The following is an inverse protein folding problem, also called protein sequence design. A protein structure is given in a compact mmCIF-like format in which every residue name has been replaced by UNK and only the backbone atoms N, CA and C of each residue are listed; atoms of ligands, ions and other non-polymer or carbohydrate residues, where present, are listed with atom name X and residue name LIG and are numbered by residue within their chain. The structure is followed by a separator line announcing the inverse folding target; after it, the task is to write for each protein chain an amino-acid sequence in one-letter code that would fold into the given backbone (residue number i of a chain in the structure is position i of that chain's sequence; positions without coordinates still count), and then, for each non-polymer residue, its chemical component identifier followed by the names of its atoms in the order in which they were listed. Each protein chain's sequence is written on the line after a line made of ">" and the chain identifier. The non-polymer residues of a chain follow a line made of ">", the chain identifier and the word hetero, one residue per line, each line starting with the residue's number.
data_IF_488766351302
#
_entry.id   IF_488766351302
#
_cell.length_a   1.000
_cell.length_b   1.000
_cell.length_c   1.000
_cell.angle_alpha   90.00
_cell.angle_beta   90.00
_cell.angle_gamma   90.00
#
_symmetry.space_group_name_H-M   'P 1'
#
loop_
_entity.id
_entity.type
_entity.pdbx_description
1 polymer ?
#
# COMPACT_ATOMS: atom_id res chain seq x y z
N UNK A 1 48.96 -63.04 -3.96
CA UNK A 1 49.97 -62.34 -3.64
C UNK A 1 50.59 -61.73 -4.87
N UNK A 2 50.20 -60.28 -5.29
CA UNK A 2 49.12 -59.48 -5.27
C UNK A 2 48.70 -58.45 -6.04
N UNK A 3 47.60 -58.11 -5.44
CA UNK A 3 46.97 -57.10 -7.18
C UNK A 3 47.22 -55.22 -6.47
N UNK A 4 47.97 -54.98 -7.05
CA UNK A 4 48.14 -53.60 -7.10
C UNK A 4 47.57 -52.07 -7.07
N UNK A 5 46.71 -51.87 -5.91
CA UNK A 5 45.10 -51.34 -6.08
C UNK A 5 45.47 -49.36 -6.95
N UNK A 6 46.05 -49.23 -7.45
CA UNK A 6 45.74 -48.15 -7.61
C UNK A 6 44.95 -46.81 -7.53
N UNK A 7 44.71 -46.35 -6.39
CA UNK A 7 43.93 -45.35 -5.69
C UNK A 7 44.21 -44.05 -7.10
N UNK A 8 43.52 -43.60 -7.28
CA UNK A 8 43.41 -42.23 -7.77
C UNK A 8 42.43 -41.14 -7.11
N UNK A 9 43.88 -40.68 -6.09
CA UNK A 9 43.29 -39.44 -5.12
C UNK A 9 42.32 -38.13 -6.02
N UNK A 10 40.51 -37.93 -5.83
CA UNK A 10 40.35 -37.12 -6.46
C UNK A 10 40.52 -35.69 -5.60
N UNK A 11 41.05 -34.16 -6.42
CA UNK A 11 41.34 -33.42 -6.20
C UNK A 11 39.70 -32.55 -5.47
N UNK A 12 39.82 -32.20 -4.54
CA UNK A 12 38.50 -31.41 -3.94
C UNK A 12 38.30 -30.12 -5.48
N UNK A 13 37.05 -30.07 -5.25
CA UNK A 13 36.47 -29.57 -6.14
C UNK A 13 36.57 -28.34 -6.03
N UNK A 14 37.05 -27.01 -6.41
CA UNK A 14 36.95 -25.70 -5.44
C UNK A 14 35.24 -25.46 -6.10
N UNK A 15 34.43 -25.00 -4.88
CA UNK A 15 33.03 -24.52 -5.22
C UNK A 15 33.59 -23.46 -5.44
N UNK A 16 32.78 -22.61 -6.91
CA UNK A 16 33.09 -21.24 -7.59
C UNK A 16 32.28 -20.37 -6.38
N UNK A 17 33.21 -19.29 -5.84
CA UNK A 17 32.62 -17.88 -4.98
C UNK A 17 31.26 -17.33 -6.13
N UNK A 18 29.63 -17.52 -5.07
CA UNK A 18 29.08 -16.81 -5.65
C UNK A 18 29.86 -15.58 -6.26
N UNK A 19 29.76 -15.02 -7.88
CA UNK A 19 29.84 -13.91 -7.98
C UNK A 19 29.10 -12.96 -7.76
N UNK A 20 29.58 -11.82 -7.80
CA UNK A 20 28.77 -10.57 -7.39
C UNK A 20 27.27 -10.98 -7.49
N UNK A 21 26.15 -10.26 -6.56
CA UNK A 21 24.67 -10.87 -7.39
C UNK A 21 24.45 -9.83 -8.17
N UNK A 22 23.67 -10.74 -9.09
CA UNK A 22 23.49 -9.66 -10.63
C UNK A 22 22.16 -8.78 -10.41
N UNK A 23 22.61 -7.52 -9.70
CA UNK A 23 22.11 -6.54 -9.28
C UNK A 23 20.85 -6.71 -10.47
N UNK A 24 18.98 -6.20 -9.47
CA UNK A 24 18.08 -5.94 -10.43
C UNK A 24 18.19 -4.94 -11.30
N UNK A 25 17.84 -4.81 -12.74
CA UNK A 25 17.72 -4.14 -13.22
C UNK A 25 16.75 -3.01 -13.57
N UNK A 26 16.96 -1.95 -13.86
CA UNK A 26 15.58 -1.29 -14.22
C UNK A 26 15.60 -1.31 -15.83
N UNK A 27 14.23 -1.52 -16.13
CA UNK A 27 14.22 -1.82 -17.95
C UNK A 27 13.61 -0.34 -18.61
N UNK A 28 13.89 0.92 -18.19
CA UNK A 28 13.54 1.76 -18.72
C UNK A 28 15.24 2.66 -18.76
N UNK A 29 15.85 2.42 -17.90
CA UNK A 29 17.23 3.51 -17.46
C UNK A 29 18.79 2.55 -17.50
N UNK A 30 18.21 1.43 -17.22
CA UNK A 30 19.13 0.25 -17.00
C UNK A 30 20.01 0.87 -15.95
N UNK A 31 19.58 0.94 -14.97
CA UNK A 31 20.07 1.39 -13.48
C UNK A 31 20.44 0.36 -12.91
N UNK A 32 21.16 -0.11 -11.53
CA UNK A 32 20.90 -1.36 -11.27
C UNK A 32 20.82 -0.96 -9.84
N UNK A 33 20.39 -2.06 -9.25
CA UNK A 33 19.96 -2.25 -7.77
C UNK A 33 19.79 -3.80 -6.86
N UNK A 34 20.39 -3.43 -5.60
CA UNK A 34 20.88 -3.81 -4.94
C UNK A 34 19.85 -5.27 -4.45
N UNK A 35 18.20 -4.56 -4.44
CA UNK A 35 17.58 -5.29 -4.22
C UNK A 35 16.15 -4.68 -4.93
N UNK A 36 14.64 -5.54 -4.63
CA UNK A 36 13.64 -5.38 -5.65
C UNK A 36 12.91 -3.98 -4.83
N UNK A 37 13.28 -3.32 -3.92
CA UNK A 37 12.87 -2.22 -3.04
C UNK A 37 13.24 -1.13 -3.67
N UNK A 38 14.89 -1.26 -4.14
CA UNK A 38 14.92 -0.03 -4.13
C UNK A 38 15.04 0.35 -5.86
N UNK A 39 14.22 -1.04 -6.48
CA UNK A 39 14.26 -0.59 -7.90
C UNK A 39 12.79 -0.25 -7.76
N UNK A 40 12.22 -0.65 -7.06
CA UNK A 40 10.83 -0.11 -6.85
C UNK A 40 10.78 1.44 -7.09
N UNK A 41 11.45 1.96 -5.94
CA UNK A 41 11.25 3.26 -5.47
C UNK A 41 11.85 4.07 -6.49
N UNK A 42 12.80 3.67 -6.98
CA UNK A 42 13.45 4.01 -8.62
C UNK A 42 12.17 4.10 -9.37
N UNK A 43 11.44 3.21 -9.52
CA UNK A 43 10.86 3.50 -10.43
C UNK A 43 9.60 4.08 -10.43
N UNK A 44 9.46 4.49 -9.13
CA UNK A 44 8.02 5.23 -8.44
C UNK A 44 8.76 6.82 -8.90
N UNK A 45 9.95 7.06 -8.49
CA UNK A 45 10.30 8.54 -8.78
C UNK A 45 10.79 8.91 -10.01
N UNK A 46 11.34 8.16 -10.80
CA UNK A 46 11.84 9.05 -11.90
C UNK A 46 11.30 8.29 -13.26
N UNK A 47 9.98 7.25 -12.67
CA UNK A 47 9.44 6.52 -14.20
C UNK A 47 8.14 6.46 -14.17
N UNK A 48 7.14 6.69 -12.70
CA UNK A 48 6.31 6.88 -13.01
C UNK A 48 5.41 7.85 -13.17
N UNK A 49 4.38 8.20 -13.94
CA UNK A 49 3.62 9.20 -14.60
C UNK A 49 2.53 9.43 -14.40
N UNK A 50 2.20 10.41 -13.32
CA UNK A 50 0.55 10.82 -13.63
C UNK A 50 -0.02 10.80 -14.13
N UNK A 51 -1.15 10.53 -14.35
CA UNK A 51 -2.19 10.91 -15.43
C UNK A 51 -2.46 12.46 -15.16
N UNK A 52 -3.56 13.24 -16.53
CA UNK A 52 -3.81 14.40 -16.49
C UNK A 52 -4.25 14.99 -15.53
N UNK A 53 -4.69 14.09 -13.98
CA UNK A 53 -5.55 14.78 -13.19
C UNK A 53 -4.60 15.28 -12.14
N UNK A 54 -5.07 16.42 -11.42
CA UNK A 54 -4.01 17.33 -10.00
C UNK A 54 -4.44 15.79 -9.02
N UNK A 55 -3.17 16.17 -8.44
CA UNK A 55 -3.07 16.14 -7.01
C UNK A 55 -3.72 16.34 -6.02
N UNK A 56 -4.44 15.67 -4.96
CA UNK A 56 -4.95 16.28 -3.71
C UNK A 56 -3.76 17.06 -3.15
N UNK A 57 -3.86 18.02 -2.20
CA UNK A 57 -3.48 18.15 -1.02
C UNK A 57 -3.05 16.78 0.12
N UNK A 58 -2.11 17.18 0.69
CA UNK A 58 -1.82 16.11 1.94
C UNK A 58 -2.74 16.71 2.72
N UNK A 59 -2.89 15.66 4.01
CA UNK A 59 -4.09 15.24 4.51
C UNK A 59 -3.70 16.30 5.87
N UNK A 60 -2.32 16.52 6.37
CA UNK A 60 -2.15 17.37 7.25
C UNK A 60 -1.93 18.83 6.51
N UNK A 61 -2.60 19.65 7.15
CA UNK A 61 -2.88 21.25 6.84
C UNK A 61 -2.05 22.27 7.27
N UNK A 62 -2.34 21.75 8.96
CA UNK A 62 -1.57 22.65 10.02
C UNK A 62 -0.74 22.03 10.95
N UNK A 63 -0.92 20.74 10.64
CA UNK A 63 0.20 19.80 11.45
C UNK A 63 1.80 19.18 10.60
N UNK A 64 2.60 18.81 11.63
CA UNK A 64 4.00 18.28 11.28
C UNK A 64 3.86 17.39 10.50
N UNK A 65 4.30 16.71 9.36
CA UNK A 65 4.38 15.33 8.42
C UNK A 65 4.48 14.09 9.64
N UNK A 66 3.78 13.14 9.61
CA UNK A 66 4.32 11.97 10.59
C UNK A 66 5.62 11.50 10.54
N UNK A 67 6.42 11.64 9.51
CA UNK A 67 8.14 11.59 9.61
C UNK A 67 8.76 12.78 10.60
N UNK A 68 8.35 14.19 10.43
CA UNK A 68 8.95 14.86 10.60
C UNK A 68 9.02 15.30 12.13
N UNK A 69 7.95 14.46 12.68
CA UNK A 69 7.59 14.27 14.52
C UNK A 69 8.34 13.27 14.70
N UNK A 70 8.44 12.56 13.99
CA UNK A 70 9.28 11.15 14.90
C UNK A 70 11.08 10.98 13.98
N UNK A 71 10.82 12.26 13.29
CA UNK A 71 12.49 12.17 12.57
C UNK A 71 12.15 10.67 11.59
N UNK A 72 11.82 10.46 10.86
CA UNK A 72 11.82 9.12 10.06
C UNK A 72 12.08 9.35 8.86
N UNK A 73 13.01 9.85 8.05
CA UNK A 73 13.55 9.72 6.82
C UNK A 73 13.00 8.61 5.50
N UNK A 74 13.57 7.36 6.98
CA UNK A 74 12.56 6.15 5.30
C UNK A 74 11.18 6.50 5.45
N UNK A 75 10.09 6.70 6.48
CA UNK A 75 8.80 6.58 5.99
C UNK A 75 8.22 7.71 4.74
N UNK A 76 9.53 8.79 5.21
CA UNK A 76 8.86 9.74 3.98
C UNK A 76 9.61 9.74 2.54
N UNK A 77 11.13 8.95 2.77
CA UNK A 77 10.73 8.49 1.39
C UNK A 77 10.27 7.23 0.36
N UNK A 78 9.29 6.45 1.87
CA UNK A 78 8.14 5.70 1.05
C UNK A 78 7.05 6.61 1.03
N UNK A 79 6.74 7.28 1.60
CA UNK A 79 5.85 8.33 1.24
C UNK A 79 5.72 8.87 0.15
N UNK A 80 6.67 9.71 -0.11
CA UNK A 80 7.18 10.57 -1.50
C UNK A 80 6.94 9.89 -2.61
N UNK A 81 7.68 8.65 -2.82
CA UNK A 81 7.68 7.47 -3.82
C UNK A 81 6.39 7.15 -4.15
N UNK A 82 5.29 7.12 -2.90
CA UNK A 82 4.05 6.57 -3.62
C UNK A 82 2.84 7.93 -3.38
N UNK A 83 3.44 8.77 -3.11
CA UNK A 83 2.56 9.98 -2.97
C UNK A 83 1.62 10.34 -4.64
N UNK A 84 2.32 9.92 -5.90
CA UNK A 84 1.72 10.16 -7.46
C UNK A 84 0.08 9.05 -6.61
N UNK A 85 -0.32 8.09 -5.93
CA UNK A 85 -0.92 7.09 -6.13
C UNK A 85 -1.51 7.37 -4.98
N UNK A 86 -0.92 7.87 -3.73
CA UNK A 86 -1.86 8.20 -2.33
C UNK A 86 -2.46 9.42 -2.22
N UNK A 87 -2.26 10.51 -3.11
CA UNK A 87 -2.85 11.89 -3.30
C UNK A 87 -3.68 11.86 -4.55
N UNK A 88 -4.08 10.68 -5.17
CA UNK A 88 -4.78 10.45 -6.41
C UNK A 88 -6.32 10.91 -6.39
N UNK A 89 -6.63 12.16 -7.14
CA UNK A 89 -7.80 12.33 -6.01
C UNK A 89 -9.26 11.70 -6.61
N UNK A 90 -10.17 11.63 -7.62
CA UNK A 90 -10.91 10.33 -8.12
C UNK A 90 -10.36 10.40 -9.43
N UNK A 91 -11.30 8.70 -9.85
CA UNK A 91 -11.31 8.48 -11.11
C UNK A 91 -12.95 8.21 -11.10
N UNK A 92 -13.67 8.61 -12.51
CA UNK A 92 -14.80 8.41 -12.61
C UNK A 92 -14.72 7.99 -14.11
N UNK A 93 -15.63 6.37 -13.92
CA UNK A 93 -16.13 5.78 -15.04
C UNK A 93 -17.63 5.69 -14.82
N UNK A 94 -18.23 5.13 -16.18
CA UNK A 94 -19.67 4.76 -16.56
C UNK A 94 -20.12 3.36 -15.63
N UNK A 95 -19.41 2.94 -15.11
CA UNK A 95 -19.62 1.75 -14.10
C UNK A 95 -19.50 1.89 -12.72
N UNK A 96 -17.69 2.25 -12.79
CA UNK A 96 -17.97 2.24 -11.19
C UNK A 96 -17.00 3.39 -11.18
N UNK A 97 -16.80 3.93 -10.38
CA UNK A 97 -16.33 5.85 -10.12
C UNK A 97 -15.20 5.51 -8.54
N UNK A 98 -13.72 5.30 -8.50
CA UNK A 98 -13.23 5.78 -7.14
C UNK A 98 -12.96 6.95 -6.77
N UNK A 99 -12.90 7.14 -5.38
CA UNK A 99 -13.11 8.36 -4.51
C UNK A 99 -12.15 8.21 -3.55
N UNK A 100 -10.59 8.40 -4.04
CA UNK A 100 -9.70 9.06 -3.10
C UNK A 100 -9.78 9.35 -2.04
N UNK A 101 -9.13 9.76 -0.57
CA UNK A 101 -8.91 10.09 0.43
C UNK A 101 -8.19 9.83 1.09
N UNK A 102 -7.23 10.88 1.30
CA UNK A 102 -5.90 10.71 2.11
C UNK A 102 -5.89 11.13 3.33
N UNK A 103 -5.77 9.85 4.12
CA UNK A 103 -5.99 9.43 5.77
C UNK A 103 -4.68 9.83 6.62
N UNK A 104 -5.07 10.33 7.63
CA UNK A 104 -3.98 10.32 9.01
C UNK A 104 -3.96 9.27 10.52
N UNK A 105 -3.19 9.03 11.10
CA UNK A 105 -3.62 7.95 11.55
C UNK A 105 -4.71 8.29 13.04
N UNK A 106 -5.15 9.18 13.05
CA UNK A 106 -5.94 10.05 14.10
C UNK A 106 -7.35 9.59 13.33
N UNK A 107 -7.57 8.93 12.08
CA UNK A 107 -8.91 8.62 11.36
C UNK A 107 -10.16 8.26 12.07
N UNK A 108 -11.54 8.75 12.78
CA UNK A 108 -12.41 8.57 12.61
C UNK A 108 -13.76 8.67 11.76
N UNK A 109 -14.52 7.48 12.22
CA UNK A 109 -16.00 7.40 11.79
C UNK A 109 -16.69 8.26 11.32
N UNK A 110 -16.61 9.77 12.14
CA UNK A 110 -17.17 10.77 11.70
C UNK A 110 -16.60 11.64 10.80
N UNK A 111 -15.29 11.42 10.57
CA UNK A 111 -14.59 11.92 9.15
C UNK A 111 -14.89 11.13 8.35
N UNK A 112 -14.59 9.96 8.32
CA UNK A 112 -15.66 8.73 7.08
C UNK A 112 -16.82 8.96 6.56
N UNK A 113 -18.00 9.59 7.99
CA UNK A 113 -19.05 9.95 7.27
C UNK A 113 -19.22 10.89 6.81
N UNK A 114 -18.58 12.24 6.85
CA UNK A 114 -18.90 13.28 6.21
C UNK A 114 -17.92 13.23 4.50
N UNK A 115 -16.98 12.53 4.32
CA UNK A 115 -16.54 12.18 2.62
C UNK A 115 -17.82 11.18 2.44
N UNK A 116 -18.81 10.33 3.02
CA UNK A 116 -19.96 9.57 2.22
C UNK A 116 -20.88 10.46 1.77
N UNK A 117 -21.27 11.74 3.03
CA UNK A 117 -22.37 12.55 2.86
C UNK A 117 -21.80 13.77 1.60
N UNK A 118 -20.83 13.91 1.35
CA UNK A 118 -20.18 14.65 0.10
C UNK A 118 -20.53 14.13 -1.27
N UNK A 119 -20.03 12.66 -1.08
CA UNK A 119 -20.37 11.70 -1.85
C UNK A 119 -21.68 11.38 -2.27
N UNK A 120 -22.66 11.73 -1.44
CA UNK A 120 -24.14 11.42 -1.61
C UNK A 120 -24.54 12.60 -2.59
N UNK A 121 -24.08 13.53 -1.93
CA UNK A 121 -24.18 15.30 -2.29
C UNK A 121 -23.92 15.45 -3.88
N UNK A 122 -22.73 14.72 -4.20
CA UNK A 122 -22.37 14.90 -5.73
C UNK A 122 -23.14 14.09 -6.52
N UNK A 123 -23.66 12.52 -6.15
CA UNK A 123 -24.30 11.63 -6.54
C UNK A 123 -25.98 12.23 -6.92
N UNK A 124 -26.09 11.85 -8.38
CA UNK A 124 -28.01 12.09 -8.42
C UNK A 124 -28.28 11.03 -8.89
N UNK A 125 -27.99 9.80 -8.26
CA UNK A 125 -28.77 8.10 -8.96
C UNK A 125 -28.32 7.40 -7.16
N UNK A 126 -28.82 6.47 -7.60
CA UNK A 126 -28.33 5.47 -6.38
C UNK A 126 -27.09 4.71 -6.91
N UNK A 127 -26.32 4.20 -5.88
CA UNK A 127 -25.21 3.53 -5.89
C UNK A 127 -24.98 2.68 -5.33
N UNK A 128 -23.91 1.67 -5.27
CA UNK A 128 -23.35 0.95 -3.90
C UNK A 128 -22.06 1.38 -3.92
N UNK A 129 -21.66 1.66 -2.36
CA UNK A 129 -20.38 1.98 -1.09
C UNK A 129 -19.91 0.71 -1.43
N UNK A 130 -18.74 0.67 -1.10
CA UNK A 130 -17.28 -0.35 -0.55
C UNK A 130 -16.08 1.00 -0.25
N UNK A 131 -15.56 0.48 0.88
CA UNK A 131 -13.90 1.01 1.06
C UNK A 131 -12.72 0.16 0.99
N UNK A 132 -11.82 0.55 0.47
CA UNK A 132 -10.42 0.00 0.67
C UNK A 132 -9.67 0.85 1.21
N UNK A 133 -8.58 0.39 1.79
CA UNK A 133 -7.44 0.97 2.71
C UNK A 133 -6.54 0.62 1.96
N UNK A 134 -5.86 1.84 1.70
CA UNK A 134 -3.91 1.75 1.55
C UNK A 134 -3.33 2.24 2.51
N UNK A 135 -2.14 1.84 2.82
CA UNK A 135 -1.21 1.47 4.14
C UNK A 135 0.01 1.59 3.70
N UNK A 136 0.70 2.38 4.47
CA UNK A 136 1.95 2.38 4.69
C UNK A 136 2.47 1.35 6.04
N UNK A 137 3.01 0.19 5.51
CA UNK A 137 3.17 -0.37 6.92
C UNK A 137 4.74 -0.50 7.61
N UNK A 138 4.98 -0.67 8.62
CA UNK A 138 6.23 -0.82 8.95
C UNK A 138 6.84 -2.69 9.42
N UNK A 139 7.80 -3.24 8.79
CA UNK A 139 8.21 -4.21 9.17
C UNK A 139 8.58 -4.40 10.19
N UNK A 140 7.82 -4.93 11.25
CA UNK A 140 8.73 -4.99 13.33
C UNK A 140 9.87 -5.73 13.27
N UNK A 141 10.26 -6.56 11.97
CA UNK A 141 11.61 -7.28 12.29
C UNK A 141 12.72 -6.29 11.54
N UNK A 142 12.63 -6.09 10.59
CA UNK A 142 13.56 -5.41 9.49
C UNK A 142 13.42 -3.25 10.14
N UNK A 143 12.42 -3.62 9.97
CA UNK A 143 12.06 -2.16 10.12
C UNK A 143 11.62 -1.24 9.27
N UNK A 144 11.85 -2.00 8.13
CA UNK A 144 11.30 -1.53 6.40
C UNK A 144 9.71 -1.08 6.43
N UNK A 145 9.72 0.47 5.53
CA UNK A 145 8.60 0.61 5.35
C UNK A 145 7.91 0.31 4.10
N UNK A 146 6.64 -0.09 3.60
CA UNK A 146 6.18 -0.66 2.47
C UNK A 146 4.74 0.06 2.42
N UNK A 147 4.42 0.46 1.05
CA UNK A 147 3.38 1.02 0.92
C UNK A 147 2.35 -0.60 0.29
N UNK A 148 1.11 -0.64 0.78
CA UNK A 148 -0.07 -1.58 0.56
C UNK A 148 -1.18 -0.85 -0.55
N UNK A 149 -1.28 -0.79 -1.64
CA UNK A 149 -2.26 -0.45 -2.52
C UNK A 149 -3.76 -0.79 -2.06
N UNK A 150 -4.78 0.27 -1.93
CA UNK A 150 -6.10 -0.62 -1.65
C UNK A 150 -6.35 -1.56 -2.58
N UNK A 151 -6.43 -1.33 -3.99
CA UNK A 151 -6.82 -2.40 -4.72
C UNK A 151 -6.64 -4.13 -4.90
N UNK A 152 -5.61 -4.11 -4.04
CA UNK A 152 -4.73 -5.47 -3.40
C UNK A 152 -5.05 -5.48 -2.02
N UNK A 153 -6.25 -5.38 -1.44
CA UNK A 153 -6.71 -5.66 -0.17
C UNK A 153 -8.26 -6.30 -1.00
N UNK A 154 -8.35 -6.70 0.57
CA UNK A 154 -9.78 -7.32 0.57
C UNK A 154 -10.76 -5.66 0.91
N UNK A 155 -12.17 -5.66 -0.15
CA UNK A 155 -13.11 -4.69 0.68
C UNK A 155 -13.31 -4.49 1.61
N UNK A 156 -13.39 -3.58 2.52
CA UNK A 156 -13.97 -3.59 3.80
C UNK A 156 -15.41 -4.44 3.56
N UNK A 157 -16.40 -4.18 3.06
CA UNK A 157 -17.54 -4.88 3.16
C UNK A 157 -17.51 -6.07 2.19
N UNK A 158 -17.64 -7.46 2.39
CA UNK A 158 -18.08 -8.84 1.63
C UNK A 158 -19.33 -8.35 0.66
N UNK A 159 -20.15 -7.39 1.14
CA UNK A 159 -21.13 -7.01 -0.01
C UNK A 159 -21.00 -5.40 0.12
N UNK A 160 -21.13 -4.58 -0.86
CA UNK A 160 -21.30 -3.38 -0.93
C UNK A 160 -22.66 -2.92 -0.27
N UNK A 161 -22.68 -1.54 0.36
CA UNK A 161 -23.87 -1.10 0.93
C UNK A 161 -24.60 -0.43 -0.33
N UNK A 162 -25.94 -0.52 -0.32
CA UNK A 162 -26.66 0.27 -1.53
C UNK A 162 -27.04 1.50 -0.88
N UNK A 163 -26.66 2.78 -1.38
CA UNK A 163 -27.29 4.03 -0.96
C UNK A 163 -28.12 4.48 -1.99
N UNK A 164 -29.56 4.68 -1.86
CA UNK A 164 -30.19 5.13 -2.45
C UNK A 164 -31.20 6.75 -1.75
N UNK A 165 -30.82 6.95 -0.96
CA UNK A 165 -31.54 8.00 0.28
C UNK A 165 -30.46 8.40 1.20
N UNK A 166 -30.44 9.57 1.45
CA UNK A 166 -29.12 9.66 2.64
C UNK A 166 -29.20 8.80 3.90
N UNK A 167 -30.62 8.24 4.53
CA UNK A 167 -30.66 7.94 5.64
C UNK A 167 -30.20 6.29 5.18
N UNK A 168 -29.53 5.77 4.24
CA UNK A 168 -29.29 5.05 3.77
C UNK A 168 -27.55 5.34 4.27
N UNK A 169 -27.23 6.55 4.65
CA UNK A 169 -25.69 6.42 5.20
C UNK A 169 -25.85 5.84 6.66
N UNK A 170 -26.45 5.78 7.39
CA UNK A 170 -26.94 5.39 8.52
C UNK A 170 -26.32 4.12 8.87
N UNK A 171 -26.50 3.02 7.53
CA UNK A 171 -26.05 1.86 7.63
C UNK A 171 -24.77 1.74 7.80
N UNK A 172 -23.88 2.54 6.66
CA UNK A 172 -22.70 2.63 6.77
C UNK A 172 -21.86 3.02 8.26
N UNK A 173 -22.26 4.20 8.59
CA UNK A 173 -22.26 4.35 10.18
C UNK A 173 -21.99 3.25 11.41
N UNK A 174 -23.47 2.53 11.63
CA UNK A 174 -23.44 1.52 12.05
C UNK A 174 -22.67 0.54 11.91
N UNK A 175 -22.04 0.15 10.78
CA UNK A 175 -21.23 -0.96 10.39
C UNK A 175 -19.89 -0.72 10.64
N UNK A 176 -19.59 0.66 10.28
CA UNK A 176 -17.95 0.92 10.16
C UNK A 176 -17.53 1.30 12.08
N UNK A 177 -18.82 1.44 13.05
CA UNK A 177 -18.88 1.71 14.58
C UNK A 177 -18.23 0.50 15.03
N UNK A 178 -19.76 -0.50 14.70
CA UNK A 178 -19.63 -2.47 14.43
C UNK A 178 -18.30 -2.87 14.30
N UNK A 179 -17.51 -2.99 13.29
CA UNK A 179 -16.66 -2.96 13.04
C UNK A 179 -15.36 -2.72 13.53
N UNK A 180 -15.28 -1.27 13.73
CA UNK A 180 -14.32 -0.34 14.61
C UNK A 180 -13.26 -0.53 13.58
N UNK A 181 -13.67 0.11 12.55
CA UNK A 181 -13.24 0.48 11.45
C UNK A 181 -11.30 1.48 11.66
N UNK A 182 -11.41 2.06 12.62
CA UNK A 182 -10.34 2.76 12.72
C UNK A 182 -9.36 1.92 13.56
N UNK A 183 -9.51 1.07 14.81
CA UNK A 183 -8.92 0.31 15.38
C UNK A 183 -8.22 -1.23 14.46
N UNK A 184 -9.54 -1.33 13.02
CA UNK A 184 -9.04 -2.26 11.95
C UNK A 184 -7.97 -2.17 11.06
N UNK A 185 -8.00 -0.60 10.96
CA UNK A 185 -7.05 0.35 10.32
C UNK A 185 -5.42 0.64 10.97
N UNK A 186 -5.72 0.48 11.86
CA UNK A 186 -4.40 1.22 13.18
C UNK A 186 -3.82 0.07 13.66
N UNK A 187 -4.34 -1.48 13.81
CA UNK A 187 -3.84 -2.88 14.85
C UNK A 187 -3.18 -3.63 13.66
N UNK A 188 -2.84 -3.50 12.53
CA UNK A 188 -2.94 -4.72 12.09
C UNK A 188 -1.68 -4.91 11.94
N UNK A 189 -1.31 -5.77 12.77
CA UNK A 189 0.48 -6.14 13.01
C UNK A 189 0.30 -7.82 11.89
N UNK A 190 0.53 -7.46 10.67
CA UNK A 190 0.24 -8.78 9.44
C UNK A 190 -0.57 -10.04 10.05
N UNK A 191 -1.93 -10.19 9.71
CA UNK A 191 -2.54 -11.21 9.36
C UNK A 191 -1.86 -12.22 9.98
N UNK A 192 -1.65 -12.42 11.69
CA UNK A 192 -1.48 -13.57 12.44
C UNK A 192 -1.94 -14.54 12.07
N UNK A 193 -1.78 -16.03 11.51
CA UNK A 193 -2.09 -17.38 11.68
C UNK A 193 -2.99 -17.74 11.65
N UNK A 194 -3.55 -18.14 10.46
CA UNK A 194 -4.96 -18.84 10.10
C UNK A 194 -6.36 -18.62 10.26
N UNK A 195 -6.66 -18.55 8.86
CA UNK A 195 -8.18 -19.49 9.19
C UNK A 195 -8.73 -20.60 7.77
N UNK A 196 -8.61 -21.11 8.00
CA UNK A 196 -9.39 -22.19 7.31
C UNK A 196 -10.87 -21.91 6.78
#
# INVERSE_FOLDING_TARGET
>A
MDQEKSTTTKEPSTVPEPGPSEGLGCRRCTGRFSNRRELYLHGMQHHYQTGAGGLQSRPWTHDEAPWEVEEDEALRTVYEANAPLILENHSESSVTSTYNVPLTNDFTVPQLMEQAERLYDRQGHAFRLNLEFGLILRHTETGDYRYFRPFQNESLFQRPIYISRRKDLNRLEITSQRFNVTDYILRDPTRNGNRI
#
